data_IF_399700746132
#
_entry.id   IF_399700746132
#
_cell.length_a   1.000
_cell.length_b   1.000
_cell.length_c   1.000
_cell.angle_alpha   90.00
_cell.angle_beta   90.00
_cell.angle_gamma   90.00
#
_symmetry.space_group_name_H-M   'P 1'
#
loop_
_entity.id
_entity.type
_entity.pdbx_description
1 polymer ?
#
# COMPACT_ATOMS: atom_id res chain seq x y z
N UNK A 1 -1.40 -25.02 -5.44
CA UNK A 1 -1.26 -23.88 -5.01
C UNK A 1 -1.10 -22.99 -6.16
N UNK A 2 -1.89 -22.07 -6.55
CA UNK A 2 -1.29 -21.21 -7.25
C UNK A 2 -0.11 -20.07 -6.67
N UNK A 3 0.81 -19.77 -8.06
CA UNK A 3 2.05 -18.99 -7.73
C UNK A 3 1.72 -17.53 -8.20
N UNK A 4 1.27 -16.47 -7.79
CA UNK A 4 0.80 -14.86 -8.21
C UNK A 4 2.09 -13.83 -8.46
N UNK A 5 2.17 -13.84 -9.40
CA UNK A 5 3.15 -12.53 -9.78
C UNK A 5 2.31 -11.39 -9.54
N UNK A 6 3.06 -10.57 -8.73
CA UNK A 6 2.42 -8.93 -8.50
C UNK A 6 3.42 -7.77 -8.86
N UNK A 7 3.65 -7.23 -10.36
CA UNK A 7 3.73 -6.10 -10.77
C UNK A 7 3.79 -4.60 -10.16
N UNK A 8 4.66 -4.02 -9.12
CA UNK A 8 4.73 -2.73 -8.66
C UNK A 8 4.39 -3.05 -6.97
N UNK A 9 4.91 -2.25 -6.88
CA UNK A 9 4.94 -1.73 -4.91
C UNK A 9 4.41 -0.42 -4.61
N UNK A 10 3.27 0.00 -5.11
CA UNK A 10 2.68 0.94 -4.79
C UNK A 10 1.64 0.14 -3.71
N UNK A 11 0.42 1.04 -3.45
CA UNK A 11 -0.71 1.21 -2.37
C UNK A 11 -1.24 -0.24 -3.23
N UNK A 12 -1.74 -0.03 -4.25
CA UNK A 12 -2.72 -1.31 -4.83
C UNK A 12 -1.69 -2.86 -5.16
N UNK A 13 -0.62 -2.73 -5.48
CA UNK A 13 -0.01 -4.01 -5.92
C UNK A 13 0.42 -4.64 -4.32
N UNK A 14 0.75 -3.46 -3.24
CA UNK A 14 0.88 -4.01 -2.14
C UNK A 14 -0.31 -4.59 -1.14
N UNK A 15 -1.25 -4.35 -1.43
CA UNK A 15 -2.98 -4.38 -1.15
C UNK A 15 -3.00 -6.02 -1.71
N UNK A 16 -2.56 -6.36 -3.16
CA UNK A 16 -2.85 -6.97 -3.95
C UNK A 16 -2.02 -8.59 -3.21
N UNK A 17 -0.66 -8.17 -3.20
CA UNK A 17 -0.12 -9.02 -2.86
C UNK A 17 -0.22 -9.49 -1.65
N UNK A 18 -0.43 -8.93 -0.54
CA UNK A 18 -0.93 -9.17 1.13
C UNK A 18 -2.56 -10.11 0.73
N UNK A 19 -3.29 -9.36 0.11
CA UNK A 19 -4.69 -10.05 -0.01
C UNK A 19 -4.47 -11.91 -0.53
N UNK A 20 -3.77 -11.46 -1.79
CA UNK A 20 -3.36 -13.56 -2.36
C UNK A 20 -2.29 -14.31 -0.86
N UNK A 21 -1.71 -13.65 -0.49
CA UNK A 21 -0.69 -14.61 0.65
C UNK A 21 -1.60 -15.23 1.75
N UNK A 22 -2.51 -13.78 1.72
CA UNK A 22 -3.37 -14.31 3.41
C UNK A 22 -4.43 -15.24 2.87
N UNK A 23 -5.03 -15.03 1.70
CA UNK A 23 -5.70 -16.11 0.75
C UNK A 23 -5.03 -17.48 0.29
N UNK A 24 -3.46 -18.08 0.48
CA UNK A 24 -3.16 -18.83 1.01
C UNK A 24 -2.24 -19.49 -0.55
N UNK A 25 -1.97 -17.95 -1.50
CA UNK A 25 -1.45 -17.92 -2.80
C UNK A 25 0.08 -18.03 -2.28
N UNK A 26 1.35 -18.60 -3.30
CA UNK A 26 2.50 -18.47 -2.60
C UNK A 26 2.65 -16.93 -3.70
N UNK A 27 3.56 -15.75 -3.01
CA UNK A 27 3.49 -14.55 -3.94
C UNK A 27 4.94 -13.92 -4.13
N UNK A 28 5.17 -13.46 -5.28
CA UNK A 28 6.01 -12.40 -5.23
C UNK A 28 6.13 -11.36 -6.11
N UNK A 29 6.55 -9.70 -4.92
CA UNK A 29 6.06 -8.63 -5.58
C UNK A 29 7.31 -8.06 -6.25
N UNK A 30 7.19 -7.36 -7.30
CA UNK A 30 7.93 -6.88 -7.79
C UNK A 30 7.89 -5.53 -7.72
N UNK A 31 9.17 -4.70 -7.89
CA UNK A 31 8.78 -3.71 -7.89
C UNK A 31 10.28 -2.95 -8.61
N UNK A 32 10.30 -2.05 -9.61
CA UNK A 32 11.61 -1.66 -10.10
C UNK A 32 12.37 -0.08 -9.65
N UNK A 33 11.55 0.03 -8.39
CA UNK A 33 12.01 1.11 -7.57
C UNK A 33 13.25 0.60 -6.57
N UNK A 34 14.20 1.20 -5.79
CA UNK A 34 14.85 1.13 -4.81
C UNK A 34 14.11 0.68 -3.63
N UNK A 35 12.45 1.36 -3.43
CA UNK A 35 12.12 1.55 -2.37
C UNK A 35 10.53 1.29 -2.60
N UNK A 36 9.61 0.56 -1.85
CA UNK A 36 8.22 0.13 -1.81
C UNK A 36 7.38 1.72 -1.88
N UNK A 37 5.97 1.52 -1.97
CA UNK A 37 5.58 2.81 -1.73
C UNK A 37 4.83 3.26 -3.54
N UNK A 38 5.79 3.31 -4.44
CA UNK A 38 5.13 3.59 -5.52
C UNK A 38 4.53 5.31 -5.84
N UNK A 39 3.39 5.74 -6.09
CA UNK A 39 2.83 6.89 -5.92
C UNK A 39 2.51 7.51 -4.39
N UNK A 40 2.60 6.38 -3.49
CA UNK A 40 1.92 6.44 -1.90
C UNK A 40 3.55 7.01 -1.62
N UNK A 41 4.05 7.30 -1.98
CA UNK A 41 5.27 8.35 -1.31
C UNK A 41 5.34 9.73 -0.95
N UNK A 42 6.38 10.02 -0.31
CA UNK A 42 6.46 11.61 0.22
C UNK A 42 7.51 11.67 -0.08
N UNK A 43 8.11 13.30 -0.73
CA UNK A 43 9.41 13.52 -0.35
C UNK A 43 10.04 13.71 0.91
N UNK A 44 11.65 13.54 1.24
CA UNK A 44 12.08 13.80 2.11
C UNK A 44 12.26 15.30 2.36
N UNK A 45 12.80 15.70 3.46
CA UNK A 45 13.29 16.96 3.45
C UNK A 45 12.20 18.07 4.25
N UNK A 46 13.04 19.09 4.26
CA UNK A 46 11.68 20.60 5.22
C UNK A 46 10.78 20.78 4.66
N UNK A 47 10.48 20.70 3.48
CA UNK A 47 8.99 20.27 2.63
C UNK A 47 8.86 19.44 2.06
N UNK A 48 7.57 18.56 2.45
CA UNK A 48 7.58 17.49 2.29
C UNK A 48 6.24 17.03 0.94
N UNK A 49 6.74 17.18 -0.17
CA UNK A 49 5.66 16.83 -1.23
C UNK A 49 5.23 15.26 -1.76
N UNK A 50 3.66 14.86 -1.51
CA UNK A 50 3.11 13.66 -1.83
C UNK A 50 3.18 13.63 -3.54
N UNK A 51 3.78 12.50 -3.65
CA UNK A 51 3.96 12.05 -5.56
C UNK A 51 2.65 11.22 -6.23
N UNK A 52 1.48 11.34 -5.30
CA UNK A 52 0.32 11.19 -5.75
C UNK A 52 -0.58 11.28 -4.35
N UNK A 53 -1.96 10.92 -4.34
CA UNK A 53 -2.96 10.77 -3.71
C UNK A 53 -2.58 10.61 -2.21
N UNK A 54 -3.03 10.92 -0.79
CA UNK A 54 -2.88 10.73 0.23
C UNK A 54 -3.50 10.17 0.91
N UNK A 55 -5.02 10.89 0.47
CA UNK A 55 -5.94 11.65 1.38
C UNK A 55 -7.13 9.98 1.05
N UNK A 56 -7.21 9.11 2.32
CA UNK A 56 -8.20 8.43 2.38
C UNK A 56 -9.26 8.58 3.00
N UNK A 57 -10.71 8.42 2.32
CA UNK A 57 -11.95 8.75 3.30
C UNK A 57 -11.76 7.81 4.47
N UNK A 58 -12.46 8.09 5.69
CA UNK A 58 -12.91 7.55 6.65
C UNK A 58 -13.85 7.15 6.45
N UNK A 59 -13.78 5.00 6.48
CA UNK A 59 -14.65 4.22 6.25
C UNK A 59 -14.87 3.61 4.92
N UNK A 60 -14.28 4.56 3.71
CA UNK A 60 -13.90 3.92 2.55
C UNK A 60 -13.37 2.65 2.43
N UNK A 61 -13.32 2.09 1.21
CA UNK A 61 -12.45 0.93 1.61
C UNK A 61 -10.87 0.66 1.24
N UNK A 62 -10.32 1.46 1.11
CA UNK A 62 -8.71 1.42 1.26
C UNK A 62 -8.36 1.62 3.20
N UNK A 63 -8.83 2.92 3.57
CA UNK A 63 -9.12 2.74 5.37
C UNK A 63 -9.31 1.22 5.75
N UNK A 64 -10.57 0.76 5.42
CA UNK A 64 -11.27 0.09 6.29
C UNK A 64 -10.66 -1.38 5.93
N UNK A 65 -9.72 -1.77 4.89
CA UNK A 65 -8.65 -2.59 4.53
C UNK A 65 -7.72 -2.55 5.22
N UNK A 66 -7.34 -1.02 5.43
CA UNK A 66 -5.96 -0.79 6.24
C UNK A 66 -6.32 -1.16 7.54
N UNK A 67 -7.61 -0.71 8.42
CA UNK A 67 -7.65 -0.42 9.55
C UNK A 67 -7.91 -2.18 10.25
N UNK A 68 -8.24 -2.91 9.33
CA UNK A 68 -8.92 -4.58 9.93
C UNK A 68 -7.23 -5.39 9.95
N UNK A 69 -6.22 -4.88 9.34
CA UNK A 69 -4.78 -4.93 9.26
C UNK A 69 -3.86 -4.53 10.54
N UNK A 70 -4.68 -3.22 11.47
CA UNK A 70 -3.68 -2.55 12.10
C UNK A 70 -2.60 -2.19 11.42
N UNK A 71 -2.91 -1.38 9.90
CA UNK A 71 -1.72 -0.93 9.07
C UNK A 71 -1.72 0.74 9.18
N UNK A 72 -3.15 1.63 9.73
CA UNK A 72 -3.42 2.72 9.20
C UNK A 72 -2.45 3.74 9.92
N UNK A 73 -1.42 3.60 11.00
CA UNK A 73 -0.43 4.23 11.23
C UNK A 73 -1.10 5.29 12.04
N UNK A 74 -0.21 6.49 12.60
CA UNK A 74 -0.84 7.49 12.42
C UNK A 74 -1.60 8.21 12.36
N UNK A 75 -2.51 8.75 12.16
CA UNK A 75 -3.88 9.31 11.75
C UNK A 75 -4.00 10.66 12.03
N UNK A 76 -4.55 11.70 11.21
CA UNK A 76 -4.77 12.87 11.78
C UNK A 76 -6.42 13.21 11.29
N UNK A 77 -7.12 13.38 12.49
CA UNK A 77 -8.68 13.48 11.91
C UNK A 77 -8.51 14.88 11.52
N UNK A 78 -8.98 15.21 10.04
CA UNK A 78 -9.78 16.01 9.41
C UNK A 78 -11.10 16.39 10.00
#
# INVERSE_FOLDING_TARGET
MEHIHVIGGGLAGLTAAITAAESGARVTLYESHRTLGGRARTAEGPYRANEGPHALYRGGPHHTWLARRELLGPVVPV
#
